data_IF_025939252071
#
_entry.id   IF_025939252071
#
_cell.length_a   1.000
_cell.length_b   1.000
_cell.length_c   1.000
_cell.angle_alpha   90.00
_cell.angle_beta   90.00
_cell.angle_gamma   90.00
#
_symmetry.space_group_name_H-M   'P 1'
#
loop_
_entity.id
_entity.type
_entity.pdbx_description
1 polymer ?
#
# COMPACT_ATOMS: atom_id res chain seq x y z
N UNK A 1 5.61 -5.03 -12.11
CA UNK A 1 4.52 -5.46 -11.42
C UNK A 1 3.30 -4.27 -11.85
N UNK A 2 2.44 -4.60 -11.11
CA UNK A 2 1.29 -3.55 -11.22
C UNK A 2 0.33 -3.10 -9.35
N UNK A 3 0.03 -2.42 -9.85
CA UNK A 3 -0.08 -1.27 -8.55
C UNK A 3 -1.70 -0.68 -9.00
N UNK A 4 -2.84 -1.20 -8.26
CA UNK A 4 -4.01 -0.77 -8.91
C UNK A 4 -4.72 -0.33 -7.77
N UNK A 5 -5.37 1.42 -7.46
CA UNK A 5 -6.26 1.92 -6.55
C UNK A 5 -7.40 2.32 -7.44
N UNK A 6 -8.43 2.18 -5.78
CA UNK A 6 -10.29 2.31 -6.48
C UNK A 6 -10.38 3.20 -4.54
N UNK A 7 -11.53 4.14 -5.01
CA UNK A 7 -11.54 5.23 -4.03
C UNK A 7 -12.92 4.33 -3.50
N UNK A 8 -13.06 3.96 -2.03
CA UNK A 8 -13.91 3.60 -1.33
C UNK A 8 -14.92 4.49 -0.14
N UNK A 9 -15.60 5.41 -0.91
CA UNK A 9 -15.98 6.35 -0.41
C UNK A 9 -14.99 7.31 0.03
N UNK A 10 -14.46 7.76 1.38
CA UNK A 10 -13.24 8.93 2.02
C UNK A 10 -12.35 7.52 2.35
N UNK A 11 -12.35 6.27 1.94
CA UNK A 11 -10.85 5.88 2.50
C UNK A 11 -9.88 5.31 0.65
N UNK A 12 -9.28 4.60 0.92
CA UNK A 12 -8.64 4.01 -0.52
C UNK A 12 -8.21 2.08 -0.70
N UNK A 13 -8.65 1.58 -1.53
CA UNK A 13 -8.01 0.18 -1.73
C UNK A 13 -6.43 0.37 -2.58
N UNK A 14 -6.18 -0.05 -2.68
CA UNK A 14 -4.36 -0.13 -3.08
C UNK A 14 -4.52 -1.65 -2.72
N UNK A 15 -4.13 -2.21 -4.20
CA UNK A 15 -3.54 -3.55 -4.41
C UNK A 15 -2.56 -3.64 -5.32
N UNK A 16 -1.17 -4.43 -4.75
CA UNK A 16 -0.08 -4.49 -5.56
C UNK A 16 0.15 -5.64 -5.96
N UNK A 17 0.13 -6.10 -6.70
CA UNK A 17 0.67 -7.80 -7.38
C UNK A 17 1.70 -7.57 -8.53
N UNK A 18 2.32 -8.95 -8.93
CA UNK A 18 3.62 -9.51 -9.67
C UNK A 18 3.86 -10.44 -9.95
N UNK A 19 4.51 -11.07 -10.83
CA UNK A 19 4.60 -12.27 -11.08
C UNK A 19 3.04 -12.88 -11.08
N UNK A 20 3.38 -14.36 -10.40
CA UNK A 20 1.95 -15.15 -10.14
C UNK A 20 1.22 -14.56 -8.66
N UNK A 21 0.44 -14.01 -9.10
CA UNK A 21 -0.52 -13.10 -8.48
C UNK A 21 -0.70 -13.86 -7.13
N UNK A 22 -1.45 -13.55 -5.79
CA UNK A 22 -2.10 -14.10 -4.67
C UNK A 22 -2.50 -13.11 -3.85
N UNK A 23 -2.50 -13.57 -2.29
CA UNK A 23 -2.96 -12.28 -1.23
C UNK A 23 -1.62 -13.27 -0.88
N UNK A 24 -0.75 -12.24 -0.30
CA UNK A 24 0.31 -12.39 0.66
C UNK A 24 0.25 -12.22 1.84
N UNK A 25 0.14 -10.76 1.69
CA UNK A 25 -0.43 -9.67 3.14
C UNK A 25 -1.47 -9.04 3.08
N UNK A 26 -2.11 -8.38 4.14
CA UNK A 26 -2.63 -6.86 3.84
C UNK A 26 -2.77 -5.97 5.35
N UNK A 27 -2.72 -4.66 4.94
CA UNK A 27 -2.15 -3.59 5.74
C UNK A 27 -3.16 -2.39 5.69
N UNK A 28 -4.14 -2.39 7.06
CA UNK A 28 -5.14 -1.54 7.44
C UNK A 28 -4.17 -0.28 7.71
N UNK A 29 -3.72 0.68 7.56
CA UNK A 29 -3.20 2.31 7.36
C UNK A 29 -4.46 3.36 8.26
N UNK A 30 -4.95 3.67 9.56
CA UNK A 30 -5.81 4.57 9.64
C UNK A 30 -4.67 6.16 10.03
N UNK A 31 -5.18 7.20 9.37
CA UNK A 31 -4.71 8.38 9.58
C UNK A 31 -5.05 9.27 11.05
N UNK A 32 -3.99 9.16 11.81
CA UNK A 32 -4.44 9.93 13.00
C UNK A 32 -4.29 11.22 12.91
N UNK A 33 -5.18 12.14 12.94
CA UNK A 33 -5.17 13.58 12.86
C UNK A 33 -4.60 14.21 13.78
N UNK A 34 -4.01 13.57 15.11
CA UNK A 34 -3.70 14.52 16.06
C UNK A 34 -1.78 14.21 15.86
N UNK A 35 -1.56 13.04 15.84
CA UNK A 35 -0.22 12.53 15.45
C UNK A 35 0.32 12.71 14.15
N UNK A 36 -0.44 13.57 13.21
CA UNK A 36 -0.64 13.49 11.47
C UNK A 36 0.26 11.68 11.12
N UNK A 37 0.02 11.19 11.71
CA UNK A 37 0.80 9.66 11.07
C UNK A 37 -0.09 8.42 11.04
N UNK A 38 0.28 7.54 10.32
CA UNK A 38 -0.65 6.48 10.34
C UNK A 38 -0.62 5.02 11.18
N UNK A 39 -1.51 4.54 11.81
CA UNK A 39 -1.53 3.81 12.94
C UNK A 39 -1.89 2.14 11.56
N UNK A 40 -1.17 1.19 11.78
CA UNK A 40 -1.06 0.38 11.34
C UNK A 40 -1.60 -1.00 11.44
N UNK A 41 -2.56 -1.64 11.07
CA UNK A 41 -2.47 -3.08 11.54
C UNK A 41 -2.71 -3.95 10.09
N UNK A 42 -1.64 -4.94 10.45
CA UNK A 42 -1.18 -5.72 9.19
C UNK A 42 -1.57 -7.59 9.72
N UNK A 43 -2.17 -8.24 8.24
CA UNK A 43 -2.19 -9.72 8.52
C UNK A 43 -1.47 -10.44 7.26
N UNK A 44 -0.71 -11.46 7.11
CA UNK A 44 -0.12 -12.17 6.47
C UNK A 44 -0.24 -13.24 6.29
N UNK A 45 0.01 -14.31 5.18
CA UNK A 45 -0.63 -15.93 5.21
C UNK A 45 0.57 -16.43 5.61
N UNK A 46 0.59 -17.51 6.54
CA UNK A 46 1.85 -18.26 6.70
C UNK A 46 2.59 -18.55 5.90
N UNK A 47 4.21 -17.87 5.99
CA UNK A 47 5.41 -18.41 4.96
C UNK A 47 5.62 -16.78 4.14
N UNK A 48 4.41 -16.00 3.95
CA UNK A 48 4.84 -14.52 2.97
C UNK A 48 5.21 -13.84 3.94
N UNK A 49 6.16 -13.03 2.82
CA UNK A 49 7.28 -12.23 3.48
C UNK A 49 6.38 -10.68 3.02
N UNK A 50 5.18 -10.65 2.40
CA UNK A 50 5.08 -9.38 1.73
C UNK A 50 4.17 -8.26 2.95
N UNK A 51 3.94 -8.60 4.16
CA UNK A 51 3.81 -7.99 5.14
C UNK A 51 4.29 -6.25 4.85
N UNK A 52 6.21 -6.55 5.10
CA UNK A 52 6.46 -5.03 5.10
C UNK A 52 6.18 -4.55 3.93
N UNK A 53 5.93 -5.05 2.86
CA UNK A 53 5.59 -3.77 2.14
C UNK A 53 4.15 -3.38 2.15
N UNK A 54 3.46 -3.90 2.43
CA UNK A 54 2.21 -3.86 2.65
C UNK A 54 1.58 -2.91 3.84
N UNK A 55 2.45 -2.78 4.93
CA UNK A 55 2.67 -1.86 5.54
C UNK A 55 3.07 -0.63 5.41
N UNK A 56 4.24 -0.50 5.09
CA UNK A 56 5.19 0.68 5.15
C UNK A 56 4.58 1.71 3.44
N UNK A 57 3.61 0.41 2.81
CA UNK A 57 2.66 1.51 1.64
C UNK A 57 1.15 1.84 1.92
N UNK A 58 0.74 0.93 2.90
CA UNK A 58 -0.45 1.91 3.64
C UNK A 58 -0.01 2.89 4.10
N UNK A 59 0.86 2.37 5.07
CA UNK A 59 1.55 4.10 6.02
C UNK A 59 2.16 5.26 5.14
N UNK A 60 2.56 4.66 4.49
CA UNK A 60 3.64 6.09 3.14
C UNK A 60 1.67 6.89 2.67
N UNK A 61 0.70 5.85 2.23
CA UNK A 61 0.48 6.45 1.50
C UNK A 61 -1.27 7.48 2.40
N UNK A 62 -1.32 6.19 3.32
CA UNK A 62 -2.34 7.61 4.65
C UNK A 62 -1.84 8.46 4.88
N UNK A 63 -0.23 8.78 5.28
CA UNK A 63 -0.06 9.67 5.51
C UNK A 63 0.13 11.36 4.73
N UNK A 64 0.47 10.49 3.64
CA UNK A 64 0.57 11.51 2.14
C UNK A 64 -1.32 11.85 1.61
N UNK A 65 -2.49 11.27 1.84
CA UNK A 65 -3.48 11.75 1.26
C UNK A 65 -4.51 11.34 2.83
N UNK A 66 -3.94 11.83 3.56
CA UNK A 66 -4.25 12.25 5.25
C UNK A 66 -5.96 10.98 5.29
N UNK A 67 -6.17 10.39 4.76
CA UNK A 67 -7.04 9.13 4.75
C UNK A 67 -6.96 7.60 5.15
N UNK A 68 -7.59 6.87 5.29
CA UNK A 68 -7.56 5.49 5.55
C UNK A 68 -6.61 4.86 4.34
N UNK A 69 -5.91 3.72 4.49
CA UNK A 69 -5.90 3.00 3.06
C UNK A 69 -5.66 1.53 3.29
N UNK A 70 -6.43 0.61 2.59
CA UNK A 70 -5.90 -0.64 2.67
C UNK A 70 -5.48 -1.06 1.43
N UNK A 71 -4.04 -1.11 1.86
CA UNK A 71 -3.49 -2.28 1.07
C UNK A 71 -3.17 -3.54 1.02
N UNK A 72 -3.68 -3.91 -0.55
CA UNK A 72 -3.16 -5.94 -0.33
C UNK A 72 -2.00 -5.94 -1.28
N UNK A 73 -1.20 -6.74 -0.97
CA UNK A 73 0.11 -7.11 -1.29
C UNK A 73 0.22 -8.85 -2.11
N UNK A 74 0.34 -9.04 -2.93
CA UNK A 74 0.35 -10.75 -3.48
C UNK A 74 1.52 -10.49 -4.35
N UNK A 75 2.77 -10.35 -4.51
CA UNK A 75 3.97 -10.63 -5.38
C UNK A 75 5.22 -11.95 -4.98
N UNK A 76 4.97 -12.67 -6.78
CA UNK A 76 5.82 -13.78 -6.45
C UNK A 76 6.88 -13.64 -6.98
N UNK A 77 8.20 -12.95 -6.19
CA UNK A 77 9.27 -12.28 -6.90
C UNK A 77 10.52 -12.85 -6.67
N UNK A 78 11.00 -13.76 -7.24
CA UNK A 78 12.15 -14.75 -6.33
C UNK A 78 13.26 -13.65 -6.59
N UNK A 79 14.43 -13.26 -5.55
CA UNK A 79 15.05 -12.63 -5.02
C UNK A 79 14.23 -10.91 -5.82
N UNK A 80 13.59 -10.14 -4.74
CA UNK A 80 13.60 -8.92 -5.25
C UNK A 80 14.94 -8.11 -4.95
N UNK A 81 15.03 -7.49 -6.28
CA UNK A 81 15.70 -6.27 -6.58
C UNK A 81 15.35 -5.25 -6.31
N UNK A 82 16.87 -4.05 -6.31
CA UNK A 82 16.41 -2.36 -5.70
C UNK A 82 15.32 -2.13 -6.53
N UNK A 83 15.93 -2.41 -8.13
CA UNK A 83 14.92 -1.78 -9.31
C UNK A 83 13.45 -2.19 -8.90
N UNK A 84 13.23 -3.60 -8.09
CA UNK A 84 11.83 -3.71 -8.00
C UNK A 84 11.09 -2.87 -6.75
N UNK A 85 11.80 -2.57 -5.71
CA UNK A 85 11.49 -1.67 -5.13
C UNK A 85 11.08 -0.21 -5.54
N UNK A 86 12.25 0.20 -6.44
CA UNK A 86 11.57 1.66 -6.87
C UNK A 86 10.49 1.55 -7.57
N UNK A 87 10.05 0.61 -8.32
CA UNK A 87 9.10 0.35 -8.85
C UNK A 87 7.92 0.50 -8.21
N UNK A 88 7.80 -0.50 -7.05
CA UNK A 88 6.68 0.32 -6.35
C UNK A 88 6.23 1.72 -5.40
N UNK A 89 7.84 2.12 -5.13
CA UNK A 89 7.59 3.00 -4.36
C UNK A 89 7.21 4.21 -5.68
N UNK A 90 7.61 4.18 -6.88
CA UNK A 90 7.05 5.12 -7.93
C UNK A 90 5.69 4.87 -8.71
N UNK A 91 4.94 3.81 -7.77
CA UNK A 91 3.93 3.35 -8.15
C UNK A 91 3.31 3.73 -7.16
N UNK A 92 3.31 3.95 -5.78
CA UNK A 92 2.83 4.77 -4.61
C UNK A 92 2.40 6.35 -4.96
N UNK A 93 4.02 6.81 -5.31
CA UNK A 93 3.46 8.33 -5.76
C UNK A 93 2.83 8.72 -6.81
N UNK A 94 2.86 8.16 -7.64
CA UNK A 94 1.74 8.24 -9.25
C UNK A 94 0.34 7.75 -7.90
N UNK A 95 -0.06 7.22 -7.56
CA UNK A 95 -1.64 6.99 -6.88
C UNK A 95 -1.72 8.41 -6.06
N UNK A 96 -0.79 8.81 -5.22
CA UNK A 96 -0.73 10.20 -4.58
C UNK A 96 -0.93 11.33 -5.54
N UNK A 97 -0.84 11.38 -6.69
CA UNK A 97 -0.72 12.59 -8.16
C UNK A 97 -2.21 12.35 -8.02
N UNK A 98 -3.04 10.89 -8.79
CA UNK A 98 -4.29 10.94 -8.91
C UNK A 98 -5.33 10.57 -7.90
N UNK A 99 -5.06 10.68 -6.66
CA UNK A 99 -5.82 10.35 -5.39
C UNK A 99 -5.70 11.50 -4.51
N UNK A 100 -4.86 12.15 -4.65
CA UNK A 100 -4.39 13.47 -3.95
C UNK A 100 -5.35 14.44 -4.35
N UNK A 101 -6.33 14.35 -4.59
CA UNK A 101 -7.12 15.83 -5.21
C UNK A 101 -8.07 16.58 -4.01
N UNK A 102 -8.22 16.37 -2.81
CA UNK A 102 -9.00 16.72 -1.83
C UNK A 102 -8.50 17.10 -0.28
N UNK A 103 -7.42 17.43 -0.52
CA UNK A 103 -7.13 17.78 0.85
C UNK A 103 -6.58 19.79 0.93
N UNK A 104 -7.30 20.80 0.53
CA UNK A 104 -6.87 22.18 0.84
C UNK A 104 -8.16 22.22 2.04
#
# INVERSE_FOLDING_TARGET
MTIEAEDIGDDLLVILTGGKAHIGAVSLATYDKDSEKAVVSSMSIPGHKEEEIASNGASYLSEKLKRNVLMSVGIHVDNPTERDLEDILRGCKDIIIVFGHNYE
#
